data_IF_958743778598
#
_entry.id   IF_958743778598
#
_cell.length_a   1.000
_cell.length_b   1.000
_cell.length_c   1.000
_cell.angle_alpha   90.00
_cell.angle_beta   90.00
_cell.angle_gamma   90.00
#
_symmetry.space_group_name_H-M   'P 1'
#
loop_
_entity.id
_entity.type
_entity.pdbx_description
1 polymer ?
#
# COMPACT_ATOMS: atom_id res chain seq x y z
N UNK A 1 28.28 -70.42 27.86
CA UNK A 1 26.96 -69.98 27.10
C UNK A 1 27.38 -67.82 28.08
N UNK A 2 27.72 -67.22 27.13
CA UNK A 2 27.97 -65.83 27.57
C UNK A 2 27.36 -64.85 27.73
N UNK A 3 27.39 -64.35 28.90
CA UNK A 3 26.64 -62.94 28.60
C UNK A 3 27.08 -62.32 29.92
N UNK A 4 28.20 -61.29 29.02
CA UNK A 4 28.87 -60.00 29.21
C UNK A 4 28.28 -58.79 29.44
N UNK A 5 27.99 -58.26 30.39
CA UNK A 5 27.46 -57.07 30.85
C UNK A 5 27.95 -55.85 29.88
N UNK A 6 27.14 -55.64 29.41
CA UNK A 6 27.14 -54.48 28.44
C UNK A 6 26.45 -52.95 28.57
N UNK A 7 27.61 -51.96 29.13
CA UNK A 7 27.76 -51.11 29.43
C UNK A 7 26.29 -50.04 28.79
N UNK A 8 25.71 -49.06 29.76
CA UNK A 8 24.97 -47.74 29.07
C UNK A 8 25.86 -47.23 27.64
N UNK A 9 24.63 -47.23 26.77
CA UNK A 9 25.86 -46.59 25.61
C UNK A 9 25.51 -44.76 25.55
N UNK A 10 24.98 -44.06 26.50
CA UNK A 10 24.88 -42.81 26.91
C UNK A 10 26.11 -41.79 27.70
N UNK A 11 27.54 -42.22 27.51
CA UNK A 11 28.85 -41.33 27.76
C UNK A 11 29.09 -40.81 26.62
N UNK A 12 27.98 -39.96 25.68
CA UNK A 12 28.05 -38.56 24.53
C UNK A 12 27.97 -37.55 25.49
N UNK A 13 29.00 -36.18 24.91
CA UNK A 13 29.43 -35.34 25.24
C UNK A 13 27.49 -34.45 25.66
N UNK A 14 27.31 -34.08 26.58
CA UNK A 14 25.58 -33.25 27.11
C UNK A 14 25.39 -32.08 26.05
N UNK A 15 24.35 -31.72 25.59
CA UNK A 15 24.66 -30.45 24.81
C UNK A 15 24.64 -28.85 25.70
N UNK A 16 24.70 -29.49 27.38
CA UNK A 16 24.83 -28.95 28.12
C UNK A 16 26.42 -28.38 28.71
N UNK A 17 27.30 -29.19 28.33
CA UNK A 17 28.56 -29.57 28.74
C UNK A 17 29.62 -28.45 27.65
N UNK A 18 28.83 -28.94 26.11
CA UNK A 18 29.26 -27.88 25.37
C UNK A 18 29.18 -26.99 25.14
N UNK A 19 27.89 -26.13 25.86
CA UNK A 19 27.66 -25.04 26.20
C UNK A 19 28.84 -24.06 27.26
N UNK A 20 28.89 -24.97 27.54
CA UNK A 20 29.46 -24.45 29.43
C UNK A 20 31.17 -24.77 28.76
N UNK A 21 31.41 -25.22 27.76
CA UNK A 21 32.91 -25.91 27.30
C UNK A 21 33.71 -25.23 26.66
N UNK A 22 33.01 -24.34 25.69
CA UNK A 22 33.85 -23.69 24.47
C UNK A 22 33.72 -22.10 24.22
N UNK A 23 33.74 -21.48 25.48
CA UNK A 23 33.56 -19.94 25.51
C UNK A 23 35.09 -19.37 26.11
N UNK A 24 36.25 -20.09 25.72
CA UNK A 24 37.40 -18.88 25.92
C UNK A 24 38.77 -19.39 25.01
N UNK A 25 38.71 -19.12 23.81
CA UNK A 25 39.42 -18.41 23.10
C UNK A 25 38.84 -17.42 21.82
N UNK A 26 39.43 -15.88 22.69
CA UNK A 26 40.50 -14.93 21.90
C UNK A 26 39.91 -14.12 20.54
N UNK A 27 38.94 -13.16 20.86
CA UNK A 27 39.32 -12.27 19.83
C UNK A 27 39.06 -11.05 20.64
N UNK A 28 40.21 -9.94 21.13
CA UNK A 28 39.95 -8.67 21.55
C UNK A 28 40.76 -8.11 20.46
N UNK A 29 40.53 -7.98 19.36
CA UNK A 29 40.93 -7.46 18.50
C UNK A 29 39.57 -6.58 17.80
N UNK A 30 38.39 -6.13 18.24
CA UNK A 30 37.85 -5.08 17.63
C UNK A 30 37.18 -4.35 18.54
N UNK A 31 38.11 -3.54 19.53
CA UNK A 31 37.84 -2.17 20.19
C UNK A 31 38.38 -0.96 20.01
N UNK A 32 38.24 -0.87 18.53
CA UNK A 32 38.81 0.18 17.62
C UNK A 32 38.01 -0.12 16.34
N UNK A 33 36.41 -0.69 15.81
CA UNK A 33 35.77 -0.43 15.31
C UNK A 33 35.14 0.90 15.67
N UNK A 34 35.97 1.86 15.32
CA UNK A 34 35.32 2.91 15.93
C UNK A 34 33.63 3.72 14.69
N UNK A 35 33.02 3.88 15.88
CA UNK A 35 31.80 3.60 15.49
C UNK A 35 31.22 4.64 14.30
N UNK A 36 31.09 4.21 13.35
CA UNK A 36 30.81 5.42 12.00
C UNK A 36 30.07 5.53 12.13
N UNK A 37 28.75 6.76 12.74
CA UNK A 37 27.71 7.18 12.81
C UNK A 37 27.40 6.75 11.03
N UNK A 38 26.23 6.01 10.85
CA UNK A 38 25.55 5.57 9.31
C UNK A 38 26.02 7.52 8.83
N UNK A 39 26.46 7.49 7.46
CA UNK A 39 26.21 8.71 6.94
C UNK A 39 24.98 9.39 7.13
N UNK A 40 24.69 10.82 7.22
CA UNK A 40 23.10 11.40 7.62
C UNK A 40 22.51 11.07 6.19
N UNK A 41 21.46 10.40 6.78
CA UNK A 41 20.50 10.03 5.96
C UNK A 41 20.62 11.46 4.86
N UNK A 42 20.93 11.36 3.67
CA UNK A 42 20.47 12.53 2.83
C UNK A 42 19.12 12.87 2.90
N UNK A 43 18.97 14.09 3.61
CA UNK A 43 17.55 14.52 3.52
C UNK A 43 17.62 14.50 1.29
N UNK A 44 16.35 14.41 1.39
CA UNK A 44 16.27 14.21 0.31
C UNK A 44 15.66 15.44 -0.32
N UNK A 45 16.70 16.16 -0.50
CA UNK A 45 17.02 17.90 -0.67
C UNK A 45 17.09 18.03 -2.00
N UNK A 46 15.44 17.78 -2.46
CA UNK A 46 15.32 18.20 -4.13
C UNK A 46 14.12 17.57 -5.03
N UNK A 47 12.98 17.01 -3.97
CA UNK A 47 11.92 16.76 -4.26
C UNK A 47 11.18 18.13 -4.12
N UNK A 48 10.48 18.50 -5.04
CA UNK A 48 9.67 19.94 -4.63
C UNK A 48 8.46 19.43 -4.00
N UNK A 49 8.35 19.94 -2.85
CA UNK A 49 7.30 19.67 -1.63
C UNK A 49 5.80 20.60 -1.75
N UNK A 50 5.18 19.66 -2.35
CA UNK A 50 3.38 20.02 -2.62
C UNK A 50 3.08 20.92 -1.04
N UNK A 51 2.52 21.67 -1.47
CA UNK A 51 1.11 22.79 -0.01
C UNK A 51 2.25 23.75 0.30
N UNK A 52 1.19 24.01 1.64
CA UNK A 52 -0.15 24.28 1.44
C UNK A 52 -1.04 24.47 0.55
N UNK A 53 -0.41 25.32 -0.66
CA UNK A 53 -1.50 25.84 -1.19
C UNK A 53 -2.09 24.94 -1.95
N UNK A 54 -3.19 25.24 -2.55
CA UNK A 54 -3.87 24.19 -3.68
C UNK A 54 -2.56 24.31 -4.85
N UNK A 55 -2.45 22.90 -6.01
CA UNK A 55 -1.92 22.87 -6.87
C UNK A 55 -3.28 22.40 -8.11
N UNK A 56 -2.41 22.23 -9.13
CA UNK A 56 -3.34 22.12 -10.49
C UNK A 56 -3.57 20.49 -10.55
N UNK A 57 -4.09 20.06 -10.81
CA UNK A 57 -4.85 19.19 -11.14
C UNK A 57 -5.31 18.63 -12.59
N UNK A 58 -5.18 17.94 -12.38
CA UNK A 58 -5.36 17.12 -14.56
C UNK A 58 -6.28 15.83 -14.60
N UNK A 59 -7.15 15.36 -14.79
CA UNK A 59 -7.46 13.88 -14.91
C UNK A 59 -8.20 13.77 -16.19
N UNK A 60 -8.48 12.88 -16.69
CA UNK A 60 -9.47 11.95 -17.24
C UNK A 60 -10.45 11.37 -16.81
N UNK A 61 -11.63 11.53 -16.42
CA UNK A 61 -12.53 11.18 -16.11
C UNK A 61 -14.07 10.65 -16.47
N UNK A 62 -13.62 9.70 -16.70
CA UNK A 62 -14.74 8.63 -17.52
C UNK A 62 -14.89 9.18 -19.19
N UNK A 63 -13.53 8.83 -19.52
CA UNK A 63 -13.44 9.64 -20.87
C UNK A 63 -13.06 11.43 -21.34
N UNK A 64 -13.50 12.29 -19.83
CA UNK A 64 -13.50 13.39 -19.98
C UNK A 64 -12.72 14.63 -19.23
N UNK A 65 -11.69 14.72 -20.59
CA UNK A 65 -10.22 15.79 -19.39
C UNK A 65 -11.38 16.44 -18.77
N UNK A 66 -10.52 17.14 -17.28
CA UNK A 66 -10.88 17.78 -15.89
C UNK A 66 -10.31 18.10 -15.86
N UNK A 67 -10.35 19.43 -14.96
CA UNK A 67 -8.68 20.21 -15.04
C UNK A 67 -9.74 20.92 -13.12
N UNK A 68 -8.60 20.99 -12.27
CA UNK A 68 -9.61 21.71 -10.83
C UNK A 68 -7.98 22.19 -10.23
N UNK A 69 -8.12 22.84 -8.97
CA UNK A 69 -6.55 23.02 -8.02
C UNK A 69 -7.67 22.54 -6.89
N UNK A 70 -6.79 21.51 -5.99
CA UNK A 70 -6.56 20.85 -5.16
C UNK A 70 -5.69 20.79 -3.80
N UNK A 71 -5.68 21.15 -2.58
CA UNK A 71 -4.71 20.72 -1.91
C UNK A 71 -4.08 19.68 -1.86
N UNK A 72 -2.75 19.15 -1.47
CA UNK A 72 -2.01 18.05 -1.53
C UNK A 72 -2.19 16.77 -1.04
N UNK A 73 -3.06 17.05 0.03
CA UNK A 73 -3.51 16.01 0.97
C UNK A 73 -4.95 15.59 0.23
N UNK A 74 -5.58 16.03 -0.78
CA UNK A 74 -6.76 15.90 -1.12
C UNK A 74 -6.44 14.65 -1.75
N UNK A 75 -7.44 13.35 -0.99
CA UNK A 75 -7.73 12.21 -1.76
C UNK A 75 -8.35 12.16 -3.36
N UNK A 76 -8.43 10.83 -3.95
CA UNK A 76 -8.72 10.95 -5.49
C UNK A 76 -10.58 10.75 -5.29
N UNK A 77 -10.65 10.52 -3.88
CA UNK A 77 -11.99 10.19 -3.84
C UNK A 77 -12.92 11.98 -3.40
N UNK A 78 -12.37 12.71 -2.74
CA UNK A 78 -12.50 13.84 -2.47
C UNK A 78 -12.61 14.57 -3.59
N UNK A 79 -11.53 15.05 -4.39
CA UNK A 79 -11.41 15.18 -5.64
C UNK A 79 -12.45 15.01 -6.50
N UNK A 80 -12.82 14.13 -6.90
CA UNK A 80 -13.76 13.09 -7.55
C UNK A 80 -14.93 14.48 -7.23
N UNK A 81 -15.40 13.47 -5.60
CA UNK A 81 -16.53 14.23 -5.45
C UNK A 81 -16.94 15.55 -4.99
N UNK A 82 -15.84 16.17 -4.68
CA UNK A 82 -15.92 17.84 -4.05
C UNK A 82 -15.38 18.59 -5.38
N UNK A 83 -14.84 18.04 -5.75
CA UNK A 83 -14.08 19.63 -6.95
C UNK A 83 -14.77 19.24 -8.32
N UNK A 84 -15.27 17.90 -8.55
CA UNK A 84 -15.25 17.71 -9.99
C UNK A 84 -16.76 17.04 -9.56
N UNK A 85 -18.00 17.04 -8.71
CA UNK A 85 -19.09 16.78 -8.97
C UNK A 85 -19.18 15.45 -9.56
N UNK A 86 -18.12 14.08 -9.62
CA UNK A 86 -18.46 13.03 -9.82
C UNK A 86 -18.33 12.29 -8.54
N UNK A 87 -19.91 12.28 -7.86
CA UNK A 87 -20.39 11.57 -6.66
C UNK A 87 -20.79 9.96 -6.47
N UNK A 88 -20.90 9.31 -7.90
CA UNK A 88 -20.70 7.16 -8.07
C UNK A 88 -20.19 6.88 -6.80
N UNK A 89 -19.02 7.18 -6.45
CA UNK A 89 -18.11 6.73 -5.79
C UNK A 89 -18.41 7.37 -4.35
N UNK A 90 -18.81 6.57 -3.49
CA UNK A 90 -19.04 6.41 -2.15
C UNK A 90 -18.01 6.65 -1.10
N UNK A 91 -17.95 7.87 -0.10
CA UNK A 91 -17.13 7.57 1.37
C UNK A 91 -18.21 6.83 2.33
N UNK A 92 -17.94 5.85 2.72
CA UNK A 92 -18.41 4.92 3.74
C UNK A 92 -17.07 4.53 4.95
N UNK A 93 -16.00 3.59 4.77
CA UNK A 93 -14.98 3.59 6.02
C UNK A 93 -14.57 4.64 5.97
N UNK A 94 -13.80 5.32 4.84
CA UNK A 94 -12.55 5.77 4.74
C UNK A 94 -11.16 5.56 4.67
N UNK A 95 -10.70 4.06 5.02
CA UNK A 95 -10.04 3.33 5.51
C UNK A 95 -9.66 2.13 4.51
N UNK A 96 -9.82 2.12 3.53
CA UNK A 96 -9.72 0.72 2.81
C UNK A 96 -10.05 -0.43 2.67
N UNK A 97 -11.38 -0.70 3.79
CA UNK A 97 -11.85 -1.97 4.12
C UNK A 97 -13.30 -2.72 3.40
N UNK A 98 -13.91 -1.17 2.72
CA UNK A 98 -15.48 -1.24 2.81
C UNK A 98 -15.53 -1.49 0.90
N UNK A 99 -14.68 -1.10 0.50
CA UNK A 99 -14.25 -0.88 -1.09
C UNK A 99 -15.86 -0.01 -2.06
N UNK A 100 -16.62 0.55 -1.25
CA UNK A 100 -17.39 1.68 -1.57
C UNK A 100 -17.13 3.24 -2.49
N UNK A 101 -16.07 2.88 -2.25
CA UNK A 101 -14.85 4.00 -3.07
C UNK A 101 -13.88 3.89 -4.49
N UNK A 102 -14.45 2.76 -4.47
CA UNK A 102 -13.24 1.90 -6.08
C UNK A 102 -13.39 2.42 -7.08
N UNK A 103 -12.86 3.13 -7.94
CA UNK A 103 -12.50 3.30 -8.97
C UNK A 103 -11.56 2.46 -9.65
N UNK A 104 -11.71 2.27 -11.69
CA UNK A 104 -10.76 2.07 -12.49
C UNK A 104 -9.58 3.14 -12.59
N UNK A 105 -8.26 2.86 -12.13
CA UNK A 105 -7.17 3.99 -12.61
C UNK A 105 -6.09 3.37 -13.51
N UNK A 106 -5.91 3.93 -14.69
CA UNK A 106 -5.22 3.51 -15.46
C UNK A 106 -5.10 1.71 -15.81
N UNK A 107 -6.78 1.85 -15.68
CA UNK A 107 -7.06 0.20 -16.26
C UNK A 107 -7.14 -0.96 -14.89
N UNK A 108 -6.91 -0.84 -13.86
CA UNK A 108 -6.34 -0.85 -12.46
C UNK A 108 -7.43 -0.56 -11.26
N UNK A 109 -7.99 -1.59 -10.36
CA UNK A 109 -9.09 -1.39 -9.46
C UNK A 109 -8.61 -1.19 -8.61
N UNK A 110 -8.65 0.36 -7.58
CA UNK A 110 -8.04 1.00 -6.72
C UNK A 110 -8.85 1.81 -5.44
N UNK A 111 -8.79 2.29 -4.43
CA UNK A 111 -9.53 2.07 -3.44
C UNK A 111 -9.04 3.82 -3.86
N UNK A 112 -9.86 4.81 -4.10
CA UNK A 112 -10.14 6.34 -3.99
C UNK A 112 -9.69 6.94 -3.23
N UNK A 113 -10.27 6.30 -1.76
CA UNK A 113 -10.04 7.32 -0.55
C UNK A 113 -8.59 7.23 0.20
N UNK A 114 -8.10 6.03 -0.22
CA UNK A 114 -6.38 5.69 0.06
C UNK A 114 -5.34 6.30 -1.14
N UNK A 115 -5.83 7.10 -1.84
CA UNK A 115 -4.95 7.58 -3.41
C UNK A 115 -5.35 8.94 -3.27
N UNK A 116 -3.99 9.51 -3.38
CA UNK A 116 -4.15 11.28 -3.80
C UNK A 116 -4.28 11.34 -4.66
N UNK A 117 -4.89 12.47 -5.09
CA UNK A 117 -5.10 13.38 -6.20
C UNK A 117 -4.66 13.52 -6.74
N UNK A 118 -3.34 14.25 -6.60
CA UNK A 118 -2.28 14.44 -7.03
C UNK A 118 -0.93 13.24 -7.44
N UNK A 119 -1.28 12.17 -7.02
CA UNK A 119 -0.58 10.86 -7.42
C UNK A 119 -1.11 10.26 -8.68
N UNK A 120 -2.65 10.98 -8.63
CA UNK A 120 -3.16 9.91 -9.90
C UNK A 120 -2.98 11.34 -10.93
N UNK A 121 -1.98 12.69 -10.96
CA UNK A 121 -2.37 13.58 -11.65
C UNK A 121 -1.65 13.28 -13.02
N UNK A 122 -2.65 13.29 -14.45
CA UNK A 122 -2.65 13.15 -15.70
C UNK A 122 -3.41 11.72 -16.10
N UNK A 123 -4.03 10.98 -15.43
CA UNK A 123 -3.87 9.30 -15.57
C UNK A 123 -5.53 9.86 -15.94
N UNK A 124 -6.06 8.38 -16.70
CA UNK A 124 -7.27 7.83 -16.81
C UNK A 124 -7.72 7.56 -15.26
N UNK A 125 -9.08 7.64 -15.11
CA UNK A 125 -10.42 7.34 -13.82
C UNK A 125 -11.44 7.36 -15.08
N UNK A 126 -11.89 6.18 -14.32
CA UNK A 126 -13.35 5.24 -14.69
C UNK A 126 -14.14 5.09 -13.49
N UNK A 127 -15.17 5.21 -13.27
CA UNK A 127 -16.17 5.67 -11.99
C UNK A 127 -17.62 4.99 -12.51
N UNK A 128 -18.31 4.59 -11.46
CA UNK A 128 -19.34 3.80 -11.67
C UNK A 128 -20.68 4.59 -13.08
N UNK A 129 -20.39 5.75 -12.76
CA UNK A 129 -21.28 6.58 -13.67
C UNK A 129 -21.17 6.37 -15.05
N UNK A 130 -19.78 5.62 -15.54
CA UNK A 130 -19.62 5.45 -16.66
C UNK A 130 -20.48 4.21 -17.48
N UNK A 131 -21.16 3.70 -16.36
CA UNK A 131 -21.84 2.48 -16.51
C UNK A 131 -23.40 2.90 -17.17
N UNK A 132 -23.92 3.78 -16.79
CA UNK A 132 -24.88 4.27 -16.70
C UNK A 132 -25.47 4.43 -18.02
N UNK A 133 -24.51 4.27 -19.17
CA UNK A 133 -24.70 4.77 -20.62
C UNK A 133 -25.13 6.25 -20.60
N UNK A 134 -26.12 6.61 -21.60
CA UNK A 134 -26.28 8.16 -22.76
C UNK A 134 -28.04 8.08 -21.87
N UNK A 135 -28.10 7.54 -20.39
CA UNK A 135 -29.31 7.71 -19.94
C UNK A 135 -30.52 6.55 -20.26
N UNK A 136 -30.23 5.91 -21.39
CA UNK A 136 -31.19 5.06 -21.78
C UNK A 136 -30.75 4.00 -21.68
N UNK A 137 -30.01 3.57 -21.61
CA UNK A 137 -29.27 1.59 -21.82
C UNK A 137 -28.29 1.78 -20.92
N UNK A 138 -28.77 0.95 -19.37
CA UNK A 138 -27.35 0.80 -18.96
C UNK A 138 -26.95 -0.37 -19.03
N UNK A 139 -25.46 -0.24 -18.77
CA UNK A 139 -24.21 -1.16 -19.26
C UNK A 139 -24.98 -2.85 -18.81
N UNK A 140 -24.35 -3.92 -19.11
CA UNK A 140 -25.14 -5.24 -18.68
C UNK A 140 -24.78 -5.50 -17.22
N UNK A 141 -23.97 -5.26 -16.75
CA UNK A 141 -23.86 -5.61 -15.46
C UNK A 141 -24.74 -4.30 -14.54
N UNK A 142 -24.96 -3.37 -14.32
CA UNK A 142 -25.68 -2.44 -13.42
C UNK A 142 -27.24 -3.25 -13.53
N UNK A 143 -27.18 -3.08 -14.99
CA UNK A 143 -28.78 -3.92 -15.76
C UNK A 143 -29.09 -5.45 -14.69
N UNK A 144 -28.00 -6.10 -14.90
CA UNK A 144 -28.63 -7.72 -14.34
C UNK A 144 -28.28 -7.21 -12.67
N UNK A 145 -27.81 -6.54 -12.03
CA UNK A 145 -28.08 -6.02 -10.94
C UNK A 145 -29.11 -5.90 -10.03
N UNK A 146 -29.98 -4.80 -11.05
CA UNK A 146 -31.01 -4.19 -10.93
C UNK A 146 -32.35 -5.41 -10.89
N UNK A 147 -31.95 -6.39 -11.87
CA UNK A 147 -33.59 -7.36 -12.18
C UNK A 147 -32.86 -8.40 -11.31
N UNK A 148 -32.13 -8.60 -10.49
CA UNK A 148 -31.65 -9.30 -9.77
C UNK A 148 -31.36 -9.19 -8.07
N UNK A 149 -31.89 -7.85 -8.35
CA UNK A 149 -31.71 -7.57 -6.30
C UNK A 149 -30.80 -7.39 -5.98
N UNK A 150 -29.68 -7.50 -6.52
CA UNK A 150 -28.48 -7.41 -6.16
C UNK A 150 -27.65 -6.37 -5.64
#
# INVERSE_FOLDING_TARGET
>A
MNDSQGEDPRRGVSRRGFLTGTGAAAAVAGLTAEWTPPAPAQEALGAPAHGPAPVRLELTVNGKKVTTNVEPRVTLLDALRNYLDVTGCKRVCDRATCGACTVVLNGRTVYSCMTLALEASGADVRTAESLGGDGRQLDPVPAAFAANDA
#
